data_IF_486098445995
#
_entry.id   IF_486098445995
#
_cell.length_a   1.000
_cell.length_b   1.000
_cell.length_c   1.000
_cell.angle_alpha   90.00
_cell.angle_beta   90.00
_cell.angle_gamma   90.00
#
_symmetry.space_group_name_H-M   'P 1'
#
loop_
_entity.id
_entity.type
_entity.pdbx_description
1 polymer ?
#
# COMPACT_ATOMS: atom_id res chain seq x y z
N UNK A 1 -21.14 -22.55 0.54
CA UNK A 1 -20.39 -23.78 0.86
C UNK A 1 -18.93 -23.34 0.22
N UNK A 2 -17.76 -23.39 0.63
CA UNK A 2 -16.37 -22.76 0.11
C UNK A 2 -16.10 -24.03 -0.84
N UNK A 3 -16.11 -23.07 -2.35
CA UNK A 3 -15.72 -24.74 -3.25
C UNK A 3 -14.84 -24.34 -3.12
N UNK A 4 -13.73 -25.64 -3.48
CA UNK A 4 -12.25 -26.11 -4.20
C UNK A 4 -11.90 -24.39 -4.99
N UNK A 5 -12.30 -24.37 -6.04
CA UNK A 5 -12.14 -23.55 -6.89
C UNK A 5 -11.34 -22.07 -6.33
N UNK A 6 -12.59 -21.61 -5.36
CA UNK A 6 -11.90 -20.27 -4.68
C UNK A 6 -10.85 -20.54 -3.86
N UNK A 7 -10.52 -21.36 -3.20
CA UNK A 7 -8.99 -21.85 -2.59
C UNK A 7 -7.50 -21.55 -3.35
N UNK A 8 -7.68 -21.97 -4.83
CA UNK A 8 -7.12 -22.06 -6.33
C UNK A 8 -6.84 -20.57 -6.51
N UNK A 9 -8.14 -20.02 -6.51
CA UNK A 9 -8.33 -18.57 -6.94
C UNK A 9 -7.58 -17.62 -5.87
N UNK A 10 -7.62 -17.87 -4.66
CA UNK A 10 -7.03 -17.09 -3.72
C UNK A 10 -5.14 -17.30 -3.39
N UNK A 11 -5.11 -19.06 -3.68
CA UNK A 11 -3.68 -19.25 -3.61
C UNK A 11 -2.73 -18.26 -5.04
N UNK A 12 -3.60 -18.44 -6.34
CA UNK A 12 -3.06 -17.66 -7.57
C UNK A 12 -2.93 -16.35 -6.83
N UNK A 13 -3.69 -15.35 -6.50
CA UNK A 13 -3.94 -14.16 -5.87
C UNK A 13 -2.68 -13.82 -5.35
N UNK A 14 -2.79 -14.59 -4.57
CA UNK A 14 -1.34 -14.28 -3.36
C UNK A 14 -0.10 -14.14 -4.10
N UNK A 15 0.08 -15.46 -5.18
CA UNK A 15 0.88 -16.21 -6.22
C UNK A 15 1.10 -14.72 -6.86
N UNK A 16 0.19 -14.00 -7.18
CA UNK A 16 0.39 -12.86 -8.01
C UNK A 16 0.91 -11.54 -7.31
N UNK A 17 0.51 -11.23 -6.12
CA UNK A 17 0.80 -10.55 -5.46
C UNK A 17 2.43 -10.65 -5.10
N UNK A 18 2.66 -11.56 -4.49
CA UNK A 18 4.33 -11.84 -4.52
C UNK A 18 5.22 -11.63 -5.45
N UNK A 19 4.71 -12.22 -6.71
CA UNK A 19 5.28 -11.82 -7.76
C UNK A 19 5.84 -10.77 -8.33
N UNK A 20 4.10 -9.94 -8.85
CA UNK A 20 3.92 -8.96 -9.50
C UNK A 20 4.47 -7.48 -8.60
N UNK A 21 4.60 -7.75 -6.91
CA UNK A 21 4.81 -6.18 -6.02
C UNK A 21 6.17 -6.06 -6.67
N UNK A 22 7.48 -6.93 -6.49
CA UNK A 22 8.56 -6.29 -6.88
C UNK A 22 8.53 -5.51 -8.58
N UNK A 23 8.23 -6.70 -9.55
CA UNK A 23 8.33 -6.01 -11.08
C UNK A 23 7.36 -4.88 -11.06
N UNK A 24 6.74 -4.50 -10.07
CA UNK A 24 5.56 -3.03 -10.17
C UNK A 24 6.10 -1.89 -9.49
N UNK A 25 7.35 -2.64 -8.60
CA UNK A 25 8.21 -1.37 -7.86
C UNK A 25 9.74 -1.11 -9.36
N UNK A 26 9.99 -2.46 -9.82
CA UNK A 26 11.08 -2.49 -10.61
C UNK A 26 10.15 -1.15 -11.94
N UNK A 27 8.79 -1.49 -12.28
CA UNK A 27 8.37 -0.96 -13.51
C UNK A 27 8.34 0.83 -12.95
N UNK A 28 8.18 1.16 -11.74
CA UNK A 28 7.97 2.79 -11.26
C UNK A 28 8.92 3.84 -11.32
N UNK A 29 10.74 2.65 -10.51
CA UNK A 29 11.97 3.00 -10.51
C UNK A 29 12.08 3.32 -12.13
N UNK A 30 12.04 2.33 -13.19
CA UNK A 30 12.14 2.47 -14.70
C UNK A 30 11.52 3.80 -15.14
N UNK A 31 10.52 4.15 -15.27
CA UNK A 31 9.41 5.23 -15.45
C UNK A 31 10.04 6.04 -15.07
N UNK A 32 10.00 6.67 -14.06
CA UNK A 32 10.67 7.57 -12.99
C UNK A 32 11.92 8.07 -13.20
N UNK A 33 12.88 6.65 -13.57
CA UNK A 33 14.43 7.29 -13.66
C UNK A 33 14.37 7.87 -15.65
N UNK A 34 13.65 6.94 -16.23
CA UNK A 34 13.33 7.70 -17.94
C UNK A 34 12.84 9.26 -18.04
N UNK A 35 12.15 9.28 -17.12
CA UNK A 35 11.17 10.59 -17.28
C UNK A 35 12.35 11.87 -16.81
N UNK A 36 13.43 11.45 -15.90
CA UNK A 36 14.58 12.12 -15.08
C UNK A 36 15.85 12.29 -15.93
N UNK A 37 15.63 11.43 -17.03
CA UNK A 37 16.84 11.43 -18.09
C UNK A 37 18.05 10.25 -17.79
N UNK A 38 17.93 9.24 -16.62
CA UNK A 38 18.40 8.44 -15.98
C UNK A 38 18.02 7.33 -16.83
N UNK A 39 19.52 6.41 -16.84
CA UNK A 39 19.36 5.32 -16.61
C UNK A 39 19.17 4.03 -15.60
N UNK A 40 18.32 3.07 -15.97
CA UNK A 40 18.19 2.50 -14.66
C UNK A 40 18.28 1.10 -15.01
N UNK A 41 18.43 -0.09 -13.99
CA UNK A 41 18.74 -1.38 -13.88
C UNK A 41 18.15 -2.19 -14.91
N UNK A 42 16.60 -1.88 -14.89
CA UNK A 42 15.78 -2.59 -15.33
C UNK A 42 14.35 -3.04 -14.46
N UNK A 43 13.36 -3.60 -14.92
CA UNK A 43 12.06 -4.08 -13.96
C UNK A 43 12.49 -4.85 -13.33
N UNK A 44 13.62 -5.84 -13.47
CA UNK A 44 13.86 -7.19 -12.75
C UNK A 44 14.57 -7.03 -11.34
N UNK A 45 15.27 -5.29 -11.47
CA UNK A 45 16.74 -5.52 -10.44
C UNK A 45 16.09 -5.69 -9.06
N UNK A 46 14.74 -5.34 -8.08
CA UNK A 46 14.31 -5.51 -7.11
C UNK A 46 14.37 -7.02 -7.06
N UNK A 47 13.91 -8.14 -7.61
CA UNK A 47 14.16 -9.46 -7.64
C UNK A 47 15.55 -9.81 -7.32
N UNK A 48 16.73 -9.07 -7.94
CA UNK A 48 17.98 -9.47 -7.79
C UNK A 48 18.64 -8.89 -6.50
N UNK A 49 17.86 -7.76 -5.67
CA UNK A 49 18.25 -7.09 -4.27
C UNK A 49 17.43 -8.29 -3.51
N UNK A 50 16.14 -8.41 -3.59
CA UNK A 50 15.91 -10.07 -2.48
C UNK A 50 16.53 -11.08 -2.93
N UNK A 51 16.69 -11.38 -3.72
CA UNK A 51 17.94 -12.76 -3.91
C UNK A 51 19.20 -12.48 -3.07
N UNK A 52 19.64 -11.00 -3.31
CA UNK A 52 20.71 -10.94 -2.93
C UNK A 52 21.21 -10.68 -1.48
N UNK A 53 19.75 -10.54 -1.01
CA UNK A 53 19.62 -10.53 0.79
C UNK A 53 19.22 -11.39 1.24
N UNK A 54 18.70 -12.48 0.41
CA UNK A 54 18.43 -13.89 1.13
C UNK A 54 19.69 -14.65 1.01
N UNK A 55 20.69 -14.22 0.36
CA UNK A 55 21.48 -14.84 0.42
C UNK A 55 23.02 -14.59 1.53
N UNK A 56 22.82 -13.36 2.03
CA UNK A 56 23.43 -12.90 3.06
C UNK A 56 23.26 -13.42 4.23
N UNK A 57 23.83 -13.58 5.42
CA UNK A 57 24.37 -13.80 6.86
C UNK A 57 23.43 -12.53 7.50
N UNK A 58 22.62 -13.04 8.53
CA UNK A 58 21.89 -12.02 9.24
C UNK A 58 22.49 -11.33 10.62
N UNK A 59 23.14 -10.53 10.52
CA UNK A 59 23.62 -10.01 11.59
C UNK A 59 22.50 -9.22 12.44
N UNK A 60 22.71 -9.65 13.85
CA UNK A 60 21.62 -8.78 14.67
C UNK A 60 22.46 -8.06 15.84
N UNK A 61 21.64 -7.06 16.22
CA UNK A 61 22.78 -6.01 17.54
C UNK A 61 22.29 -6.93 18.74
N UNK A 62 23.81 -6.57 19.59
CA UNK A 62 23.90 -7.30 20.49
C UNK A 62 22.53 -6.81 21.76
N UNK A 63 21.97 -6.23 21.36
CA UNK A 63 20.88 -5.51 21.85
C UNK A 63 18.97 -5.43 21.46
N UNK A 64 19.27 -6.28 20.63
CA UNK A 64 18.05 -6.72 19.90
C UNK A 64 17.57 -7.67 21.00
N UNK A 65 15.95 -7.18 21.09
CA UNK A 65 15.03 -7.97 22.13
C UNK A 65 14.63 -9.35 20.90
N UNK A 66 13.50 -9.87 20.97
CA UNK A 66 12.38 -10.80 20.19
C UNK A 66 11.44 -10.07 19.34
N UNK A 67 11.29 -8.49 19.91
CA UNK A 67 10.14 -7.67 19.23
C UNK A 67 11.28 -7.69 18.34
N UNK A 68 12.12 -7.13 18.16
CA UNK A 68 13.31 -6.82 16.99
C UNK A 68 13.11 -8.09 15.88
N UNK A 69 13.07 -9.49 16.69
CA UNK A 69 14.07 -10.63 15.48
C UNK A 69 12.31 -11.22 14.63
N UNK A 70 11.39 -11.03 15.43
CA UNK A 70 9.77 -11.18 14.46
C UNK A 70 9.01 -10.56 14.21
N UNK A 71 9.58 -9.09 14.14
CA UNK A 71 9.21 -8.34 13.26
C UNK A 71 9.44 -8.39 11.71
N UNK A 72 10.37 -8.53 11.03
CA UNK A 72 10.29 -9.06 9.82
C UNK A 72 9.13 -9.64 9.72
N UNK A 73 8.71 -10.83 10.01
CA UNK A 73 8.18 -12.24 9.99
C UNK A 73 6.38 -11.64 10.09
N UNK A 74 6.26 -10.54 11.38
CA UNK A 74 4.68 -9.87 11.46
C UNK A 74 4.43 -9.16 10.02
N UNK A 75 5.74 -8.69 10.04
CA UNK A 75 5.50 -7.44 8.53
C UNK A 75 4.94 -8.14 7.14
N UNK A 76 5.72 -9.19 6.84
CA UNK A 76 5.90 -9.86 5.73
C UNK A 76 4.05 -10.73 5.92
N UNK A 77 4.06 -11.66 6.98
CA UNK A 77 2.97 -11.86 7.09
C UNK A 77 1.50 -11.44 6.94
N UNK A 78 1.88 -10.19 7.66
CA UNK A 78 0.51 -9.39 7.49
C UNK A 78 0.12 -8.97 6.24
N UNK A 79 1.16 -8.06 5.37
CA UNK A 79 1.00 -7.73 4.28
C UNK A 79 0.60 -8.45 3.20
N UNK A 80 1.54 -10.19 3.49
CA UNK A 80 0.43 -11.21 2.69
C UNK A 80 -0.90 -11.11 2.91
N UNK A 81 -1.44 -11.55 4.14
CA UNK A 81 -2.86 -11.47 4.60
C UNK A 81 -3.80 -10.27 3.90
N UNK A 82 -3.34 -8.98 4.05
CA UNK A 82 -4.12 -8.09 3.32
C UNK A 82 -4.30 -7.97 1.96
N UNK A 83 -3.04 -8.53 1.31
CA UNK A 83 -2.97 -9.32 -0.10
C UNK A 83 -4.00 -10.16 -0.41
N UNK A 84 -4.90 -11.63 0.53
CA UNK A 84 -5.55 -12.24 -0.05
C UNK A 84 -6.91 -11.61 0.68
N UNK A 85 -7.40 -10.84 1.89
CA UNK A 85 -8.18 -10.25 1.61
C UNK A 85 -9.04 -9.45 0.51
N UNK A 86 -8.13 -8.68 0.27
CA UNK A 86 -8.37 -7.30 -1.09
C UNK A 86 -8.90 -8.62 -2.02
N UNK A 87 -9.93 -8.02 -3.08
CA UNK A 87 -10.39 -8.35 -4.22
C UNK A 87 -9.60 -8.32 -5.48
N UNK A 88 -8.35 -8.51 -5.72
CA UNK A 88 -7.85 -8.29 -6.64
C UNK A 88 -8.69 -8.33 -8.34
N UNK A 89 -8.51 -10.24 -8.27
CA UNK A 89 -8.87 -10.86 -9.15
C UNK A 89 -10.14 -11.46 -9.35
N UNK A 90 -10.83 -11.50 -8.33
CA UNK A 90 -12.26 -12.32 -7.87
C UNK A 90 -12.64 -11.53 -7.01
N UNK A 91 -13.91 -11.71 -6.89
CA UNK A 91 -14.52 -11.48 -6.20
C UNK A 91 -15.01 -12.05 -4.88
N UNK A 92 -15.08 -13.39 -5.29
CA UNK A 92 -15.65 -14.55 -4.55
C UNK A 92 -14.65 -15.42 -4.09
N UNK A 93 -13.64 -14.98 -3.04
CA UNK A 93 -12.28 -15.50 -2.46
C UNK A 93 -12.94 -15.77 -0.99
N UNK A 94 -12.30 -16.66 0.03
CA UNK A 94 -12.42 -17.82 1.31
C UNK A 94 -12.53 -16.76 2.08
N UNK A 95 -11.44 -15.80 2.07
CA UNK A 95 -10.87 -14.44 2.76
C UNK A 95 -12.02 -13.32 2.60
N UNK A 96 -12.67 -13.21 1.29
CA UNK A 96 -13.68 -11.97 1.61
C UNK A 96 -14.62 -12.07 2.20
N UNK A 97 -15.33 -12.83 2.80
CA UNK A 97 -15.72 -12.43 3.89
C UNK A 97 -15.85 -11.82 5.19
N UNK A 98 -14.23 -11.79 4.92
CA UNK A 98 -13.76 -10.93 6.33
C UNK A 98 -12.99 -9.81 5.68
N UNK A 99 -13.07 -8.98 4.54
CA UNK A 99 -12.67 -8.11 3.56
C UNK A 99 -13.59 -6.66 4.52
N UNK A 100 -13.73 -6.61 5.51
CA UNK A 100 -14.03 -5.27 6.11
C UNK A 100 -12.91 -4.09 6.01
N UNK A 101 -13.40 -2.75 5.54
CA UNK A 101 -12.45 -1.33 5.29
C UNK A 101 -11.59 -1.09 6.80
N UNK A 102 -12.61 -1.60 7.72
CA UNK A 102 -11.65 -1.65 9.09
C UNK A 102 -11.03 -2.36 9.60
N UNK A 103 -11.20 -3.82 9.46
CA UNK A 103 -10.03 -4.54 9.87
C UNK A 103 -8.97 -4.38 8.65
N UNK A 104 -9.34 -3.92 7.61
CA UNK A 104 -8.23 -3.39 6.06
C UNK A 104 -6.51 -2.49 6.72
N UNK A 105 -7.85 -1.43 7.29
CA UNK A 105 -6.65 -0.15 8.28
C UNK A 105 -6.05 -0.38 9.07
N UNK A 106 -6.83 -1.30 10.82
CA UNK A 106 -6.30 -2.68 11.63
C UNK A 106 -5.07 -3.09 11.14
N UNK A 107 -5.09 -3.94 10.18
CA UNK A 107 -4.00 -4.41 9.49
C UNK A 107 -2.58 -3.92 8.76
N UNK A 108 -3.26 -2.84 8.01
CA UNK A 108 -2.15 -1.70 8.45
C UNK A 108 -1.37 -1.40 9.25
N UNK A 109 -2.33 -0.64 10.25
CA UNK A 109 -1.94 -0.24 11.71
C UNK A 109 -0.59 -1.35 12.15
N UNK A 110 -1.52 -2.48 11.93
CA UNK A 110 -0.56 -3.94 12.88
C UNK A 110 1.09 -3.32 12.15
N UNK A 111 1.78 -3.58 11.00
CA UNK A 111 2.39 -3.37 10.30
C UNK A 111 3.58 -1.95 10.85
N UNK A 112 2.58 -0.73 11.14
CA UNK A 112 3.42 0.40 11.38
C UNK A 112 4.17 0.21 13.23
N UNK A 113 2.65 -0.34 13.62
CA UNK A 113 3.11 -0.57 15.24
C UNK A 113 4.30 -0.87 15.20
N UNK A 114 4.47 -2.97 15.02
CA UNK A 114 5.90 -3.52 14.81
C UNK A 114 6.66 -2.94 14.16
N UNK A 115 6.97 -1.87 13.23
CA UNK A 115 8.25 -1.40 12.82
C UNK A 115 8.59 -0.04 13.68
N UNK A 116 7.74 0.47 13.95
CA UNK A 116 8.32 1.40 14.85
C UNK A 116 8.81 1.14 16.10
N UNK A 117 7.77 -0.28 16.50
CA UNK A 117 8.58 -0.65 17.67
C UNK A 117 9.81 -1.36 17.73
N UNK A 118 10.18 -1.94 16.81
CA UNK A 118 11.50 -2.44 16.12
C UNK A 118 12.54 -1.51 15.86
N UNK A 119 12.38 -0.05 15.78
CA UNK A 119 12.81 0.67 15.33
C UNK A 119 13.41 1.47 16.48
N UNK A 120 12.36 1.10 17.39
CA UNK A 120 13.00 1.85 19.24
C UNK A 120 13.51 0.64 19.81
N UNK A 121 13.52 -0.63 19.54
CA UNK A 121 13.70 -1.85 20.30
C UNK A 121 15.13 -1.66 20.59
N UNK A 122 16.42 -1.05 19.58
CA UNK A 122 17.68 -1.50 19.18
C UNK A 122 18.50 -0.15 20.61
N UNK A 123 17.54 0.71 20.11
CA UNK A 123 17.73 1.73 20.90
C UNK A 123 18.81 3.09 20.43
N UNK A 124 18.85 3.28 19.11
CA UNK A 124 19.51 3.69 17.87
C UNK A 124 18.92 5.43 17.93
N UNK A 125 19.50 5.89 18.22
CA UNK A 125 18.81 7.37 17.76
C UNK A 125 18.54 7.60 16.31
N UNK A 126 19.12 6.73 15.49
CA UNK A 126 17.78 7.42 14.11
C UNK A 126 16.48 5.94 14.04
N UNK A 127 16.83 4.82 14.84
CA UNK A 127 15.54 4.27 15.02
C UNK A 127 15.10 4.76 15.94
N UNK A 128 14.95 5.43 16.92
CA UNK A 128 13.94 6.54 18.13
C UNK A 128 13.57 7.72 17.31
N UNK A 129 13.98 8.39 16.28
CA UNK A 129 13.91 9.57 15.39
C UNK A 129 13.04 9.07 14.61
N UNK A 130 13.47 8.00 13.69
CA UNK A 130 12.17 7.41 12.80
C UNK A 130 11.21 6.78 13.34
N UNK A 131 10.92 6.27 14.14
CA UNK A 131 9.65 5.97 14.75
C UNK A 131 9.21 7.18 15.35
N UNK A 132 9.82 8.15 15.79
CA UNK A 132 8.75 9.19 16.51
C UNK A 132 8.44 10.00 14.90
N UNK A 133 8.60 10.02 14.13
CA UNK A 133 8.15 10.25 12.70
C UNK A 133 7.00 9.64 12.21
N UNK A 134 7.20 8.74 12.12
CA UNK A 134 6.13 7.48 11.70
C UNK A 134 4.93 7.39 12.79
N UNK A 135 4.89 7.46 13.59
CA UNK A 135 3.69 7.56 14.95
C UNK A 135 3.03 9.04 14.91
N UNK A 136 4.23 9.96 14.73
CA UNK A 136 2.60 11.27 13.88
C UNK A 136 2.38 11.69 12.74
N UNK A 137 2.96 10.98 11.94
CA UNK A 137 2.26 10.18 10.77
C UNK A 137 1.47 9.90 10.74
N UNK A 138 1.82 8.60 11.22
CA UNK A 138 0.12 7.47 11.19
C UNK A 138 -0.90 8.21 12.37
N UNK A 139 -0.75 8.99 13.32
CA UNK A 139 -1.84 10.14 13.66
C UNK A 139 -2.41 10.57 12.97
N UNK A 140 -2.19 10.63 11.86
CA UNK A 140 -3.30 12.16 11.11
C UNK A 140 -3.38 11.00 9.55
N UNK A 141 -2.89 10.31 8.83
CA UNK A 141 -2.58 9.35 7.97
C UNK A 141 -4.02 8.11 7.83
N UNK A 142 -3.94 7.73 9.35
CA UNK A 142 -5.03 6.33 9.83
C UNK A 142 -6.31 6.80 9.92
N UNK A 143 -6.61 8.63 10.20
CA UNK A 143 -8.20 8.60 10.24
C UNK A 143 -8.19 9.20 8.76
N UNK A 144 -7.35 10.11 8.26
CA UNK A 144 -7.53 10.33 6.63
C UNK A 144 -7.96 9.17 5.62
N UNK A 145 -7.06 7.98 6.03
CA UNK A 145 -7.48 7.16 5.01
C UNK A 145 -9.18 6.04 5.82
N UNK A 146 -9.32 6.35 6.68
CA UNK A 146 -10.89 5.35 7.07
C UNK A 146 -11.65 6.70 7.25
N UNK A 147 -11.93 8.11 7.03
CA UNK A 147 -12.86 8.55 6.13
C UNK A 147 -12.70 8.92 4.97
N UNK A 148 -11.34 8.59 4.14
CA UNK A 148 -11.83 8.24 2.65
C UNK A 148 -12.43 7.05 2.17
N UNK A 149 -12.04 6.36 2.88
CA UNK A 149 -13.02 4.57 2.73
C UNK A 149 -13.78 4.39 2.93
N UNK A 150 -14.76 5.21 4.07
CA UNK A 150 -16.09 5.32 4.62
C UNK A 150 -16.94 6.12 3.56
N UNK A 151 -16.44 7.00 3.16
CA UNK A 151 -17.23 8.16 2.19
C UNK A 151 -17.87 6.76 0.98
N UNK A 152 -16.50 5.95 0.39
CA UNK A 152 -17.02 4.90 -0.15
C UNK A 152 -18.19 3.96 0.12
N UNK A 153 -17.84 3.88 1.28
CA UNK A 153 -18.51 2.56 2.23
C UNK A 153 -19.90 3.20 2.36
N UNK A 154 -20.62 4.68 2.33
CA UNK A 154 -21.16 5.52 2.37
C UNK A 154 -22.05 5.38 1.07
N UNK A 155 -21.39 5.35 -0.35
CA UNK A 155 -21.71 5.39 -1.41
C UNK A 155 -22.34 4.00 -1.78
N UNK A 156 -21.55 2.60 -0.83
CA UNK A 156 -21.96 1.83 -1.57
C UNK A 156 -23.10 1.17 0.05
N UNK A 157 -23.74 1.80 0.49
CA UNK A 157 -24.12 1.30 1.89
C UNK A 157 -23.47 0.11 2.99
N UNK A 158 -22.58 -0.16 2.41
CA UNK A 158 -21.42 -1.53 3.46
C UNK A 158 -20.40 -1.13 3.12
N UNK A 159 -19.50 -1.79 4.57
CA UNK A 159 -18.05 -1.47 5.13
C UNK A 159 -17.24 -2.73 4.27
N UNK A 160 -18.28 -3.92 3.36
CA UNK A 160 -17.40 -5.01 3.40
C UNK A 160 -16.76 -4.18 1.49
N UNK A 161 -15.41 -3.98 1.46
CA UNK A 161 -15.04 -3.96 0.52
C UNK A 161 -15.37 -4.85 -0.78
N UNK A 162 -15.82 -6.28 -0.29
CA UNK A 162 -16.10 -6.75 -1.91
C UNK A 162 -17.50 -6.40 -2.55
N UNK A 163 -18.69 -5.90 -1.58
CA UNK A 163 -19.86 -5.34 -1.88
C UNK A 163 -19.62 -3.71 -2.44
N UNK A 164 -18.67 -3.27 -1.71
CA UNK A 164 -18.22 -1.94 -2.62
C UNK A 164 -17.93 -1.76 -4.12
N UNK A 165 -16.91 -2.79 -3.95
CA UNK A 165 -16.55 -2.81 -5.54
C UNK A 165 -17.66 -3.55 -6.38
N UNK A 166 -18.41 -4.44 -5.86
CA UNK A 166 -19.72 -4.61 -6.63
C UNK A 166 -20.54 -3.44 -7.50
N UNK A 167 -20.68 -2.86 -6.02
CA UNK A 167 -22.12 -1.75 -6.24
C UNK A 167 -21.11 -0.59 -7.19
N UNK A 168 -19.74 -0.40 -6.87
CA UNK A 168 -19.21 0.60 -8.01
C UNK A 168 -18.53 -0.13 -9.91
N UNK A 169 -18.94 -1.20 -9.38
CA UNK A 169 -18.31 -1.64 -10.93
C UNK A 169 -19.75 -2.21 -11.49
N UNK A 170 -20.94 -2.05 -11.28
CA UNK A 170 -22.23 -2.21 -11.62
C UNK A 170 -22.88 -0.50 -11.71
N UNK A 171 -22.79 0.09 -10.64
CA UNK A 171 -22.84 1.25 -10.75
C UNK A 171 -23.19 2.34 -12.27
N UNK A 172 -23.91 3.00 -12.88
CA UNK A 172 -24.08 4.43 -13.52
C UNK A 172 -22.70 5.13 -12.96
N UNK A 173 -21.78 5.09 -14.09
CA UNK A 173 -20.68 6.31 -14.00
C UNK A 173 -20.99 7.55 -13.68
N UNK A 174 -21.94 8.52 -12.19
CA UNK A 174 -21.67 9.48 -12.28
C UNK A 174 -20.73 9.91 -11.22
N UNK A 175 -20.31 10.84 -11.90
CA UNK A 175 -19.21 12.17 -10.93
C UNK A 175 -19.63 12.67 -10.01
N UNK A 176 -19.44 11.65 -9.04
CA UNK A 176 -20.06 12.60 -7.69
C UNK A 176 -18.82 13.11 -6.55
N UNK A 177 -19.16 14.30 -6.64
CA UNK A 177 -18.40 15.26 -5.69
C UNK A 177 -17.38 14.43 -4.54
N UNK A 178 -18.28 13.92 -3.70
CA UNK A 178 -17.88 12.89 -2.84
C UNK A 178 -16.61 11.83 -3.31
N UNK A 179 -16.77 11.03 -3.87
CA UNK A 179 -15.99 9.97 -4.42
C UNK A 179 -14.51 10.87 -5.08
N UNK A 180 -14.84 11.87 -5.37
CA UNK A 180 -13.76 12.91 -6.05
C UNK A 180 -12.66 13.45 -4.76
N UNK A 181 -13.21 13.91 -3.90
CA UNK A 181 -12.56 14.18 -2.94
C UNK A 181 -11.79 13.03 -1.73
N UNK A 182 -12.23 11.82 -1.69
CA UNK A 182 -12.37 10.93 -0.89
C UNK A 182 -11.27 10.12 -1.76
N UNK A 183 -11.06 10.48 -3.63
CA UNK A 183 -9.62 9.73 -4.52
C UNK A 183 -8.62 10.75 -4.15
N UNK A 184 -8.77 11.88 -3.57
CA UNK A 184 -7.66 12.76 -2.97
C UNK A 184 -7.43 12.47 -2.31
N UNK A 185 -8.14 12.38 -1.39
CA UNK A 185 -7.24 12.09 -0.28
C UNK A 185 -6.77 10.57 0.12
N UNK A 186 -7.50 9.60 -0.57
CA UNK A 186 -7.01 8.63 -0.60
C UNK A 186 -5.40 8.68 -1.67
N UNK A 187 -4.94 8.93 -2.82
CA UNK A 187 -3.63 8.51 -3.39
C UNK A 187 -3.06 9.79 -1.97
N UNK A 188 -3.12 10.68 -1.35
CA UNK A 188 -2.08 11.60 -0.47
C UNK A 188 -1.70 10.52 0.35
N UNK A 189 -2.88 9.86 1.21
CA UNK A 189 -2.34 8.91 2.03
C UNK A 189 -1.37 7.76 1.44
N UNK A 190 -1.87 7.17 0.27
CA UNK A 190 -1.43 6.36 -0.35
C UNK A 190 -0.04 6.53 -0.27
N UNK A 191 0.79 7.88 -1.03
CA UNK A 191 1.62 8.64 -1.15
C UNK A 191 2.28 8.74 0.48
N UNK A 192 1.67 9.09 1.25
CA UNK A 192 1.93 8.86 2.70
C UNK A 192 2.76 7.49 3.00
N UNK A 193 1.72 6.29 3.00
CA UNK A 193 1.90 5.04 3.56
C UNK A 193 3.16 4.48 2.54
N UNK A 194 3.31 4.71 1.45
CA UNK A 194 4.12 4.24 0.60
C UNK A 194 5.79 4.58 0.74
N UNK A 195 5.93 5.82 1.59
CA UNK A 195 7.24 6.67 1.86
C UNK A 195 7.79 7.11 0.56
N UNK A 196 7.02 7.85 -0.02
CA UNK A 196 7.29 8.42 -1.31
C UNK A 196 6.86 10.32 -1.42
N UNK A 197 7.91 11.08 -1.88
CA UNK A 197 7.57 11.97 -2.73
C UNK A 197 5.97 12.24 -2.41
N UNK A 198 5.59 13.45 -1.71
CA UNK A 198 6.09 14.62 -1.07
C UNK A 198 6.90 14.67 0.30
N UNK A 199 6.61 12.76 0.75
CA UNK A 199 6.48 12.85 2.06
C UNK A 199 7.57 12.59 2.53
N UNK A 200 8.62 11.25 1.49
CA UNK A 200 9.98 10.72 2.01
C UNK A 200 10.08 10.89 0.81
N UNK A 201 11.84 10.33 0.83
CA UNK A 201 12.52 10.22 -0.27
C UNK A 201 14.01 9.37 0.08
N UNK A 202 13.68 8.00 -0.56
CA UNK A 202 14.32 7.28 -0.23
C UNK A 202 15.70 7.50 -0.96
N UNK A 203 16.07 8.54 -1.58
CA UNK A 203 17.13 8.51 -2.87
C UNK A 203 17.54 9.81 -2.46
N UNK A 204 17.09 10.45 -1.27
CA UNK A 204 18.00 11.42 -0.54
C UNK A 204 18.89 11.20 1.39
N UNK A 205 19.37 10.23 0.88
CA UNK A 205 20.19 10.05 2.57
C UNK A 205 20.62 11.14 3.25
N UNK A 206 19.76 11.62 3.58
CA UNK A 206 19.52 13.01 4.60
C UNK A 206 19.22 12.13 6.01
N UNK A 207 20.12 12.22 7.03
CA UNK A 207 19.73 11.38 8.04
C UNK A 207 18.79 11.70 8.97
N UNK A 208 18.72 13.63 8.58
CA UNK A 208 17.90 14.13 9.29
C UNK A 208 16.23 14.39 8.90
N UNK A 209 16.02 13.65 7.26
CA UNK A 209 14.78 13.62 7.04
C UNK A 209 14.29 12.09 6.59
N UNK A 210 15.03 11.54 7.18
CA UNK A 210 14.37 9.97 7.08
C UNK A 210 13.47 9.42 8.09
N UNK A 211 12.31 8.92 7.34
CA UNK A 211 11.19 8.20 8.26
C UNK A 211 11.46 6.71 7.97
N UNK A 212 10.71 6.20 7.18
CA UNK A 212 10.87 4.39 7.19
C UNK A 212 12.11 3.92 6.91
N UNK A 213 12.69 4.61 6.17
CA UNK A 213 14.79 4.23 6.38
C UNK A 213 15.41 4.09 7.33
N UNK A 214 14.70 5.06 7.99
CA UNK A 214 15.84 4.91 9.53
C UNK A 214 15.01 4.13 10.34
N UNK A 215 14.10 3.33 10.58
CA UNK A 215 13.13 2.51 11.31
C UNK A 215 14.32 0.95 10.76
N UNK A 216 14.46 1.01 9.53
CA UNK A 216 15.30 -0.34 9.13
C UNK A 216 16.46 -0.87 8.70
N UNK A 217 17.02 0.56 9.24
CA UNK A 217 18.66 0.74 9.02
C UNK A 217 19.88 -0.44 9.65
N UNK A 218 19.39 -1.13 10.96
CA UNK A 218 19.57 -1.98 11.48
C UNK A 218 19.45 -3.67 11.32
N UNK A 219 18.33 -3.67 10.36
CA UNK A 219 18.19 -5.30 9.86
C UNK A 219 19.02 -5.65 8.54
N UNK A 220 19.35 -6.60 8.30
CA UNK A 220 20.78 -6.96 8.00
C UNK A 220 19.64 -8.49 6.83
N UNK A 221 20.58 -8.93 5.89
CA UNK A 221 20.54 -10.32 5.54
C UNK A 221 18.44 -10.65 4.88
N UNK A 222 18.55 -12.17 5.12
CA UNK A 222 16.55 -11.91 5.18
C UNK A 222 15.98 -11.60 5.94
N UNK A 223 16.18 -10.74 7.05
CA UNK A 223 14.95 -10.34 7.86
C UNK A 223 14.92 -8.36 6.80
N UNK A 224 15.72 -8.11 6.31
CA UNK A 224 15.65 -7.14 5.31
C UNK A 224 15.15 -7.07 4.48
N UNK A 225 15.63 -8.19 3.75
CA UNK A 225 14.81 -8.96 2.38
C UNK A 225 12.70 -9.10 2.88
N UNK A 226 12.68 -9.47 3.71
CA UNK A 226 11.13 -9.56 4.81
C UNK A 226 10.84 -8.47 4.29
N UNK A 227 11.37 -7.20 5.38
CA UNK A 227 10.52 -5.91 5.19
C UNK A 227 10.89 -5.60 3.51
N UNK A 228 11.66 -5.26 3.49
CA UNK A 228 12.12 -4.95 1.64
C UNK A 228 11.11 -5.28 0.68
N UNK A 229 10.64 -6.71 0.93
CA UNK A 229 9.61 -7.26 -0.16
C UNK A 229 8.42 -7.15 0.42
N UNK A 230 7.90 -7.08 1.73
CA UNK A 230 6.68 -6.64 2.61
C UNK A 230 6.35 -4.82 1.57
N UNK A 231 7.49 -4.24 2.23
CA UNK A 231 7.34 -2.94 1.12
C UNK A 231 6.71 -2.40 -0.22
N UNK A 232 7.10 -3.27 -1.08
CA UNK A 232 7.40 -3.32 -2.16
C UNK A 232 5.54 -4.33 -2.35
N UNK A 233 5.29 -5.08 -1.47
CA UNK A 233 3.89 -5.41 -1.78
C UNK A 233 3.17 -4.60 -1.06
N UNK A 234 3.21 -3.80 0.13
CA UNK A 234 2.31 -2.58 0.62
C UNK A 234 2.13 -1.38 -0.37
N UNK A 235 2.95 -1.14 -1.63
CA UNK A 235 2.72 -0.73 -2.80
C UNK A 235 2.19 -0.72 -3.52
N UNK A 236 2.14 -1.98 -4.04
CA UNK A 236 1.03 -2.75 -4.78
C UNK A 236 -0.14 -3.10 -3.99
N UNK A 237 -0.38 -3.35 -3.47
CA UNK A 237 -1.99 -3.15 -2.46
C UNK A 237 -2.66 -2.10 -2.02
N UNK A 238 -1.77 -1.27 -2.40
CA UNK A 238 -2.46 0.37 -1.88
C UNK A 238 -3.09 0.95 -3.11
N UNK A 239 -1.97 0.60 -4.43
CA UNK A 239 -2.35 0.78 -5.44
C UNK A 239 -3.54 0.06 -6.30
N UNK A 240 -3.29 -1.21 -5.83
CA UNK A 240 -4.64 -2.11 -6.44
C UNK A 240 -6.30 -1.98 -5.39
N UNK A 241 -6.08 -1.66 -4.12
CA UNK A 241 -7.14 -0.84 -3.55
C UNK A 241 -7.57 0.30 -4.30
N UNK A 242 -6.60 1.08 -4.45
CA UNK A 242 -7.23 2.51 -5.59
C UNK A 242 -8.09 1.87 -6.34
N UNK A 243 -7.21 0.98 -7.18
CA UNK A 243 -7.72 1.00 -8.22
C UNK A 243 -9.14 -0.28 -8.48
N UNK A 244 -9.21 -1.11 -7.46
CA UNK A 244 -9.99 -1.20 -6.78
C UNK A 244 -11.61 -0.99 -6.32
N UNK A 245 -11.37 0.24 -5.90
CA UNK A 245 -12.35 1.28 -5.47
C UNK A 245 -12.86 2.07 -6.10
N UNK A 246 -12.26 2.74 -6.79
CA UNK A 246 -12.76 3.91 -7.68
C UNK A 246 -12.31 3.84 -9.09
N UNK A 247 -11.61 2.28 -9.33
CA UNK A 247 -11.85 2.20 -11.32
C UNK A 247 -12.05 0.33 -11.22
N UNK A 248 -13.22 0.23 -10.77
CA UNK A 248 -13.68 -1.34 -10.40
C UNK A 248 -13.75 -2.51 -11.93
N UNK A 249 -13.59 -1.53 -12.97
CA UNK A 249 -14.49 -2.33 -14.14
C UNK A 249 -13.11 -3.89 -14.42
N UNK A 250 -14.01 -4.66 -15.02
CA UNK A 250 -12.81 -5.48 -15.22
C UNK A 250 -12.44 -6.50 -14.62
N UNK A 251 -13.27 -6.73 -13.23
CA UNK A 251 -13.01 -7.94 -12.06
C UNK A 251 -13.93 -8.56 -12.76
N UNK A 252 -13.65 -9.90 -12.33
CA UNK A 252 -14.09 -11.24 -12.70
C UNK A 252 -15.06 -11.47 -11.93
N UNK A 253 -16.08 -12.15 -12.48
CA UNK A 253 -16.59 -13.56 -11.86
C UNK A 253 -16.29 -14.45 -11.51
N UNK A 254 -16.47 -15.49 -10.81
CA UNK A 254 -15.75 -16.76 -10.56
C UNK A 254 -15.77 -17.68 -11.35
N UNK A 255 -16.86 -17.92 -12.38
CA UNK A 255 -17.06 -19.07 -12.48
C UNK A 255 -16.70 -19.51 -14.39
N UNK A 256 -15.95 -18.45 -14.73
CA UNK A 256 -15.50 -18.26 -16.14
C UNK A 256 -13.49 -18.08 -15.75
N UNK A 257 -13.05 -19.26 -16.09
CA UNK A 257 -11.61 -19.29 -16.59
C UNK A 257 -10.96 -18.43 -17.63
N UNK A 258 -11.52 -17.70 -18.51
CA UNK A 258 -11.46 -17.15 -19.84
C UNK A 258 -11.57 -14.86 -18.31
N UNK A 259 -12.28 -15.60 -18.23
CA UNK A 259 -12.56 -14.01 -17.58
C UNK A 259 -11.40 -13.59 -16.49
N UNK A 260 -11.09 -14.79 -15.64
CA UNK A 260 -9.98 -14.17 -14.78
C UNK A 260 -8.86 -14.06 -15.65
N UNK A 261 -9.00 -15.09 -16.40
CA UNK A 261 -7.46 -14.17 -17.21
C UNK A 261 -7.38 -13.20 -17.90
N UNK A 262 -8.65 -12.64 -18.10
CA UNK A 262 -8.61 -11.14 -18.74
C UNK A 262 -8.39 -10.68 -17.42
N UNK A 263 -9.44 -10.37 -16.40
CA UNK A 263 -9.14 -10.40 -15.11
C UNK A 263 -7.65 -9.45 -14.66
N UNK A 264 -6.88 -10.66 -14.74
CA UNK A 264 -5.59 -10.78 -14.42
C UNK A 264 -4.96 -9.14 -14.73
N UNK A 265 -5.43 -9.16 -16.53
CA UNK A 265 -4.30 -8.73 -17.71
C UNK A 265 -4.99 -6.96 -17.41
N UNK A 266 -6.42 -7.15 -17.57
CA UNK A 266 -6.46 -5.71 -16.61
C UNK A 266 -6.07 -4.92 -15.61
N UNK A 267 -5.83 -5.50 -14.75
CA UNK A 267 -4.98 -5.35 -13.37
C UNK A 267 -3.77 -4.89 -13.74
N UNK A 268 -3.21 -5.79 -14.24
CA UNK A 268 -1.92 -5.48 -14.60
C UNK A 268 -1.61 -3.74 -15.54
N UNK A 269 -2.62 -4.09 -16.57
CA UNK A 269 -2.86 -2.75 -17.19
C UNK A 269 -2.94 -1.27 -16.49
N UNK A 270 -3.73 -1.51 -15.64
CA UNK A 270 -4.27 -0.52 -14.53
C UNK A 270 -3.42 -0.46 -13.44
N UNK A 271 -2.66 -1.18 -13.17
CA UNK A 271 -1.32 -0.69 -11.99
C UNK A 271 -0.03 -0.29 -13.13
N UNK A 272 -0.12 -0.60 -14.33
CA UNK A 272 0.92 0.12 -15.45
C UNK A 272 0.57 1.20 -15.33
N UNK A 273 -0.86 1.82 -15.65
CA UNK A 273 -1.25 3.02 -16.25
C UNK A 273 -0.75 3.94 -14.50
N UNK A 274 -1.18 3.22 -13.57
CA UNK A 274 -2.07 3.84 -12.15
C UNK A 274 -0.05 3.53 -12.02
N UNK A 275 0.67 3.51 -12.41
CA UNK A 275 2.25 3.51 -11.82
C UNK A 275 2.77 4.69 -12.48
N UNK A 276 2.36 4.75 -14.14
CA UNK A 276 3.08 5.92 -14.47
C UNK A 276 2.19 7.37 -14.24
N UNK A 277 1.13 7.12 -13.31
CA UNK A 277 -0.07 8.53 -12.72
C UNK A 277 0.91 8.63 -11.66
N UNK A 278 1.06 7.69 -10.49
CA UNK A 278 2.05 7.67 -9.59
C UNK A 278 3.48 8.45 -9.88
N UNK A 279 4.47 8.37 -10.48
CA UNK A 279 5.46 9.06 -11.19
C UNK A 279 5.11 10.34 -11.24
N UNK A 280 4.22 10.26 -12.37
CA UNK A 280 3.69 11.79 -12.67
C UNK A 280 3.34 12.99 -11.12
N UNK A 281 2.81 12.19 -10.48
CA UNK A 281 2.70 13.16 -9.12
C UNK A 281 3.81 13.22 -8.37
N UNK A 282 4.65 12.11 -8.32
CA UNK A 282 5.78 12.55 -7.62
C UNK A 282 7.20 13.44 -8.14
N UNK A 283 7.11 13.12 -9.47
CA UNK A 283 8.37 13.95 -10.22
C UNK A 283 7.65 15.51 -10.28
N UNK A 284 5.95 15.78 -10.22
CA UNK A 284 5.34 17.25 -10.48
C UNK A 284 5.90 17.74 -8.75
N UNK A 285 5.61 16.99 -7.55
CA UNK A 285 5.81 17.42 -6.57
C UNK A 285 7.33 17.69 -5.88
N UNK A 286 7.47 18.43 -5.18
CA UNK A 286 8.70 18.72 -4.46
C UNK A 286 8.13 18.30 -2.97
N UNK A 287 9.62 17.49 -2.38
CA UNK A 287 9.45 17.38 -1.06
C UNK A 287 8.81 17.84 -0.07
N UNK A 288 8.57 17.79 0.69
CA UNK A 288 7.95 18.70 1.85
C UNK A 288 9.00 18.78 2.84
N UNK A 289 8.85 20.23 3.45
CA UNK A 289 9.83 19.65 4.78
C UNK A 289 8.67 19.16 6.18
N UNK A 290 9.92 18.49 6.25
CA UNK A 290 9.59 17.58 7.70
C UNK A 290 7.88 18.33 8.77
N UNK A 291 8.78 19.58 8.89
CA UNK A 291 7.46 20.16 9.62
C UNK A 291 6.23 21.07 9.08
N UNK A 292 5.96 20.16 8.05
CA UNK A 292 4.83 20.43 7.05
C UNK A 292 4.26 19.43 6.61
N UNK A 293 4.55 18.12 7.14
CA UNK A 293 4.23 16.93 6.69
C UNK A 293 2.43 16.69 8.03
N UNK A 294 2.24 17.89 8.66
CA UNK A 294 1.06 17.51 9.42
C UNK A 294 0.32 19.00 8.77
N UNK A 295 0.80 19.49 8.01
CA UNK A 295 -0.09 20.60 7.11
C UNK A 295 -0.93 19.55 5.71
N UNK A 296 0.27 19.07 5.55
CA UNK A 296 0.05 18.32 4.30
C UNK A 296 -1.52 17.01 4.67
N UNK A 297 -1.04 16.22 5.83
CA UNK A 297 -1.93 15.31 6.17
C UNK A 297 -3.49 15.91 6.84
N UNK A 298 -2.84 16.81 7.46
CA UNK A 298 -4.53 17.83 7.82
C UNK A 298 -5.14 17.95 5.98
N UNK A 299 -4.68 18.68 5.37
CA UNK A 299 -5.11 18.45 4.35
C UNK A 299 -5.91 17.50 3.57
N UNK A 300 -5.34 16.21 3.63
CA UNK A 300 -5.88 14.92 3.49
C UNK A 300 -7.12 14.92 4.55
N UNK A 301 -7.39 15.03 5.28
CA UNK A 301 -8.29 14.49 6.40
C UNK A 301 -9.15 15.71 6.04
N UNK A 302 -8.99 16.86 5.78
CA UNK A 302 -10.02 17.69 5.15
C UNK A 302 -10.78 17.47 3.78
N UNK A 303 -9.72 16.72 2.76
CA UNK A 303 -10.47 16.03 1.76
C UNK A 303 -11.57 15.20 2.43
N UNK A 304 -10.81 14.33 2.69
CA UNK A 304 -11.74 13.20 3.52
C UNK A 304 -13.08 13.45 3.95
N UNK A 305 -12.74 14.89 5.08
CA UNK A 305 -14.00 14.95 5.10
C UNK A 305 -14.96 15.93 5.00
N UNK A 306 -14.40 16.27 3.47
CA UNK A 306 -15.46 17.18 2.91
C UNK A 306 -15.87 15.90 1.64
N UNK A 307 -15.06 14.91 1.52
CA UNK A 307 -16.05 13.60 0.12
C UNK A 307 -16.99 13.57 1.42
N UNK A 308 -17.04 13.30 2.55
CA UNK A 308 -18.01 12.74 3.62
C UNK A 308 -19.46 13.74 3.64
N UNK A 309 -18.64 14.69 3.82
CA UNK A 309 -20.33 16.25 3.81
C UNK A 309 -20.70 16.04 2.60
N UNK A 310 -20.19 16.06 1.82
CA UNK A 310 -20.78 16.39 0.24
C UNK A 310 -21.22 15.28 -0.26
N UNK A 311 -21.16 14.09 0.15
CA UNK A 311 -22.38 12.68 0.23
C UNK A 311 -23.49 12.88 1.12
N UNK A 312 -23.36 13.89 1.96
CA UNK A 312 -24.90 14.12 2.57
C UNK A 312 -25.45 14.83 2.25
N UNK A 313 -25.00 16.06 1.34
CA UNK A 313 -25.75 17.57 1.09
C UNK A 313 -25.64 17.27 -0.30
N UNK A 314 -25.00 16.61 -0.66
CA UNK A 314 -25.28 16.76 -2.83
C UNK A 314 -25.95 15.82 -2.91
N UNK A 315 -25.63 14.43 -2.59
CA UNK A 315 -26.21 12.96 -2.86
C UNK A 315 -27.18 12.51 -2.16
#
# INVERSE_FOLDING_TARGET
MIDFSSFITEALQLLILLLAAPAFTGWIKTVKCRMQGRTYAGIFQPYRDIMKLFSKEVILAENASWIFRFTPYIVFGVTVLIGGIIPLISIDLPLAATADVIALVMLFAIIRFFTALAGMDIGTAFGGMGSSREMTIASLAEPAMLMAVFTVSLAANSTSLTHMVQVMAHGQFVLRPSLAFALLAFIMVHLTETGRVPVDNPATHLELTMIHEAMILEYSGRHLALIEWAGMMKLFIYSALGIAIFCPWGIAATDDPAGMLAGVVFLLCKLAVGGVILVLIETGLAKVRLFRLTEYLGSAFLFATLGMLSFFILE
#
